data_IF_688085674108
#
_entry.id   IF_688085674108
#
_cell.length_a   1.000
_cell.length_b   1.000
_cell.length_c   1.000
_cell.angle_alpha   90.00
_cell.angle_beta   90.00
_cell.angle_gamma   90.00
#
_symmetry.space_group_name_H-M   'P 1'
#
loop_
_entity.id
_entity.type
_entity.pdbx_description
1 polymer ?
#
# COMPACT_ATOMS: atom_id res chain seq x y z
N UNK A 1 -11.76 3.74 16.61
CA UNK A 1 -10.20 3.09 16.27
C UNK A 1 -9.58 3.48 16.53
N UNK A 2 -8.48 2.55 16.68
CA UNK A 2 -6.93 3.08 17.18
C UNK A 2 -6.59 4.33 16.73
N UNK A 3 -6.91 4.27 15.86
CA UNK A 3 -6.14 5.85 14.46
C UNK A 3 -6.65 6.88 14.61
N UNK A 4 -7.71 7.11 15.36
CA UNK A 4 -8.75 8.49 15.39
C UNK A 4 -7.91 9.62 15.79
N UNK A 5 -7.34 9.23 17.00
CA UNK A 5 -6.10 10.00 17.83
C UNK A 5 -5.13 10.43 16.54
N UNK A 6 -4.97 9.55 15.72
CA UNK A 6 -3.15 10.07 14.98
C UNK A 6 -3.69 10.22 13.50
N UNK A 7 -5.12 10.35 13.17
CA UNK A 7 -5.37 10.68 11.68
C UNK A 7 -4.81 12.27 11.28
N UNK A 8 -4.72 13.47 12.41
CA UNK A 8 -3.58 14.48 11.57
C UNK A 8 -2.28 13.99 11.53
N UNK A 9 -1.77 13.05 12.27
CA UNK A 9 -0.39 12.94 11.43
C UNK A 9 -0.16 11.63 10.79
N UNK A 10 -1.44 10.93 10.27
CA UNK A 10 -1.56 10.14 9.55
C UNK A 10 -2.06 10.40 7.92
N UNK A 11 -2.34 11.51 7.80
CA UNK A 11 -2.66 12.54 6.55
C UNK A 11 -1.85 13.18 6.48
N UNK A 12 -1.26 13.82 6.90
CA UNK A 12 0.52 14.59 6.59
C UNK A 12 1.37 13.29 6.14
N UNK A 13 1.32 12.27 6.58
CA UNK A 13 1.95 11.18 6.32
C UNK A 13 2.09 10.70 4.78
N UNK A 14 0.63 9.89 4.55
CA UNK A 14 -0.23 10.18 3.46
C UNK A 14 0.22 11.16 1.96
N UNK A 15 0.17 12.64 2.46
CA UNK A 15 0.16 13.88 1.71
C UNK A 15 2.30 13.94 1.22
N UNK A 16 2.47 13.38 2.37
CA UNK A 16 4.33 13.42 1.92
C UNK A 16 4.51 12.55 1.11
N UNK A 17 4.07 11.20 1.61
CA UNK A 17 3.97 10.13 0.39
C UNK A 17 3.84 10.03 -1.53
N UNK A 18 2.45 10.69 -1.14
CA UNK A 18 2.13 11.25 -2.65
C UNK A 18 2.82 12.11 -2.98
N UNK A 19 3.66 13.37 -2.59
CA UNK A 19 4.63 13.97 -2.96
C UNK A 19 6.11 13.32 -3.82
N UNK A 20 6.38 12.74 -2.75
CA UNK A 20 7.65 11.38 -2.97
C UNK A 20 7.27 10.60 -4.03
N UNK A 21 6.23 10.63 -4.07
CA UNK A 21 5.44 8.94 -5.32
C UNK A 21 5.59 9.95 -6.45
N UNK A 22 4.84 11.11 -6.72
CA UNK A 22 4.55 11.69 -7.97
C UNK A 22 6.17 12.66 -8.12
N UNK A 23 7.29 12.64 -7.99
CA UNK A 23 8.34 13.10 -8.25
C UNK A 23 8.98 11.87 -8.47
N UNK A 24 8.93 10.66 -8.03
CA UNK A 24 9.56 10.12 -8.49
C UNK A 24 8.56 8.89 -10.00
N UNK A 25 7.48 9.06 -10.25
CA UNK A 25 7.22 8.78 -11.51
C UNK A 25 7.03 10.14 -12.32
N UNK A 26 7.50 11.58 -12.11
CA UNK A 26 7.49 12.58 -12.63
C UNK A 26 9.13 12.17 -13.46
N UNK A 27 9.90 11.85 -12.78
CA UNK A 27 11.38 11.52 -12.69
C UNK A 27 11.84 10.73 -13.91
N UNK A 28 11.41 9.65 -13.36
CA UNK A 28 11.46 7.79 -14.08
C UNK A 28 10.85 7.62 -14.81
N UNK A 29 9.22 8.08 -15.14
CA UNK A 29 8.29 7.37 -16.16
C UNK A 29 8.99 8.27 -17.77
N UNK A 30 9.33 7.24 -18.44
CA UNK A 30 9.32 7.14 -19.74
C UNK A 30 7.90 8.08 -20.55
N UNK A 31 6.61 8.45 -19.82
CA UNK A 31 5.18 8.60 -20.27
C UNK A 31 5.21 9.93 -19.80
N UNK A 32 4.87 10.87 -20.72
CA UNK A 32 4.78 12.18 -20.51
C UNK A 32 3.84 12.74 -19.74
N UNK A 33 2.78 11.92 -19.25
CA UNK A 33 1.59 12.49 -18.89
C UNK A 33 1.29 10.88 -17.83
N UNK A 34 2.33 10.59 -17.16
CA UNK A 34 2.35 9.45 -16.15
C UNK A 34 1.60 10.01 -15.19
N UNK A 35 0.79 9.59 -14.31
CA UNK A 35 0.13 10.19 -12.66
C UNK A 35 0.50 9.20 -11.67
N UNK A 36 1.47 9.36 -10.91
CA UNK A 36 1.48 8.30 -10.14
C UNK A 36 0.11 8.84 -8.52
N UNK A 37 -0.93 8.15 -9.07
CA UNK A 37 -1.85 8.30 -7.37
C UNK A 37 -2.15 6.86 -6.90
N UNK A 38 -2.92 6.64 -5.95
CA UNK A 38 -3.24 5.69 -5.37
C UNK A 38 -4.91 5.39 -5.26
N UNK A 39 -4.98 3.96 -5.97
CA UNK A 39 -5.94 3.43 -6.40
C UNK A 39 -6.98 3.41 -4.75
N UNK A 40 -8.36 4.07 -5.69
CA UNK A 40 -9.42 3.40 -4.36
C UNK A 40 -9.77 1.98 -4.31
N UNK A 41 -10.09 1.25 -5.32
CA UNK A 41 -10.47 -0.21 -5.25
C UNK A 41 -9.23 -1.03 -4.10
N UNK A 42 -7.80 -0.46 -4.44
CA UNK A 42 -7.00 -1.12 -3.40
C UNK A 42 -6.64 -0.53 -2.07
N UNK A 43 -6.89 0.57 -1.89
CA UNK A 43 -7.21 1.51 -0.60
C UNK A 43 -8.44 0.65 0.40
N UNK A 44 -9.22 0.51 -0.41
CA UNK A 44 -10.17 -0.33 0.85
C UNK A 44 -10.01 -1.65 1.59
N UNK A 45 -9.19 -2.59 0.33
CA UNK A 45 -8.46 -3.99 0.57
C UNK A 45 -7.07 -3.65 1.83
N UNK A 46 -6.34 -2.68 1.61
CA UNK A 46 -5.46 -2.06 2.68
C UNK A 46 -5.66 -1.64 4.20
N UNK A 47 -7.03 -0.72 3.89
CA UNK A 47 -7.61 -0.39 5.06
C UNK A 47 -7.85 -1.84 6.38
N UNK A 48 -8.65 -2.40 5.54
CA UNK A 48 -8.95 -3.84 6.02
C UNK A 48 -8.10 -5.31 6.50
N UNK A 49 -6.99 -5.07 5.76
CA UNK A 49 -5.62 -5.37 6.25
C UNK A 49 -5.14 -5.06 7.12
N UNK A 50 -5.11 -3.48 7.49
CA UNK A 50 -4.49 -2.62 7.91
C UNK A 50 -5.04 -2.47 9.61
N UNK A 51 -6.07 -2.49 9.48
CA UNK A 51 -7.21 -2.58 10.41
C UNK A 51 -7.05 -4.36 11.33
N UNK A 52 -6.92 -4.95 10.51
CA UNK A 52 -6.92 -6.53 11.45
C UNK A 52 -5.38 -6.62 11.76
N UNK A 53 -4.63 -6.01 11.15
CA UNK A 53 -3.10 -6.15 11.77
C UNK A 53 -3.15 -5.30 13.21
N UNK A 54 -4.03 -4.39 13.48
CA UNK A 54 -4.22 -3.61 14.78
C UNK A 54 -5.28 -4.44 15.68
N UNK A 55 -5.58 -4.89 15.19
CA UNK A 55 -6.66 -6.04 16.01
C UNK A 55 -6.03 -7.15 16.54
N UNK A 56 -5.24 -7.45 15.77
CA UNK A 56 -4.36 -9.07 16.23
C UNK A 56 -3.33 -8.30 17.13
N UNK A 57 -2.58 -6.78 16.75
CA UNK A 57 -1.68 -6.65 17.75
C UNK A 57 -2.56 -5.95 18.85
N UNK A 58 -3.36 -5.78 19.26
CA UNK A 58 -4.29 -5.51 20.65
C UNK A 58 -4.55 -7.16 21.03
N UNK A 59 -5.17 -8.00 20.42
CA UNK A 59 -5.34 -9.18 20.73
C UNK A 59 -4.11 -9.61 21.50
N UNK A 60 -2.67 -9.91 21.16
CA UNK A 60 -1.44 -10.22 21.97
C UNK A 60 -1.31 -9.51 22.96
N UNK A 61 -1.37 -8.31 23.63
CA UNK A 61 -0.84 -7.81 23.98
C UNK A 61 -1.46 -6.44 24.75
N UNK A 62 -2.84 -6.77 25.34
CA UNK A 62 -3.76 -5.39 26.00
C UNK A 62 -3.03 -4.27 27.12
N UNK A 63 -1.80 -4.46 27.28
CA UNK A 63 -0.94 -3.23 27.63
C UNK A 63 -0.29 -2.53 27.01
N UNK A 64 -0.58 -2.92 25.29
CA UNK A 64 0.77 -2.07 24.58
C UNK A 64 -0.43 -0.59 24.32
N UNK A 65 0.74 0.31 24.45
CA UNK A 65 0.09 1.66 23.99
C UNK A 65 -0.56 1.75 22.72
N UNK A 66 -1.48 2.62 22.72
CA UNK A 66 -1.93 3.20 20.86
C UNK A 66 -1.05 3.37 20.34
N UNK A 67 0.20 4.12 20.44
CA UNK A 67 1.02 4.66 19.11
C UNK A 67 1.78 3.67 18.86
N UNK A 68 2.15 2.53 19.84
CA UNK A 68 3.14 1.44 19.23
C UNK A 68 1.78 0.52 18.14
N UNK A 69 0.95 0.27 18.53
CA UNK A 69 -0.18 -0.59 17.62
C UNK A 69 0.07 0.08 16.18
N UNK A 70 -0.76 1.76 16.40
CA UNK A 70 -0.52 2.48 15.21
C UNK A 70 0.60 2.50 14.23
N UNK A 71 1.77 2.30 14.84
CA UNK A 71 3.51 2.49 14.51
C UNK A 71 3.25 1.03 13.26
N UNK A 72 3.06 -0.06 14.52
CA UNK A 72 3.75 -1.17 14.10
C UNK A 72 2.79 -2.31 13.11
N UNK A 73 1.07 -1.28 13.02
CA UNK A 73 0.31 -1.53 11.66
C UNK A 73 0.35 -1.04 10.65
N UNK A 74 0.88 -0.07 10.61
CA UNK A 74 1.49 1.23 9.40
C UNK A 74 2.94 0.76 8.92
N UNK A 75 4.01 0.32 9.70
CA UNK A 75 5.29 -0.07 9.26
C UNK A 75 5.07 -2.18 8.68
N UNK A 76 3.89 -2.64 9.37
CA UNK A 76 3.87 -3.85 8.45
C UNK A 76 3.43 -3.66 7.36
N UNK A 77 2.33 -3.23 6.91
CA UNK A 77 1.47 -2.93 6.29
C UNK A 77 2.46 -1.65 4.73
N UNK A 78 3.30 -1.13 5.26
CA UNK A 78 4.10 -0.72 4.31
C UNK A 78 5.63 -1.60 3.88
N UNK A 79 5.69 -2.50 4.93
CA UNK A 79 6.92 -3.58 4.14
C UNK A 79 6.16 -4.69 3.24
N UNK A 80 4.71 -5.03 3.43
CA UNK A 80 4.19 -6.09 2.77
C UNK A 80 4.08 -5.35 1.38
N UNK A 81 3.63 -4.04 1.12
CA UNK A 81 3.17 -3.25 0.44
C UNK A 81 4.22 -2.86 -0.91
N UNK A 82 5.47 -2.82 0.07
CA UNK A 82 6.90 -2.48 -0.99
C UNK A 82 7.51 -3.51 -1.33
N UNK A 83 7.13 -4.81 -0.57
CA UNK A 83 7.22 -6.35 -0.98
C UNK A 83 6.67 -6.65 -2.58
N UNK A 84 5.55 -6.32 -2.24
CA UNK A 84 4.56 -6.68 -3.19
C UNK A 84 4.95 -6.20 -4.76
N UNK A 85 5.07 -4.59 -4.31
CA UNK A 85 6.09 -3.65 -4.96
C UNK A 85 7.04 -4.02 -6.26
N UNK A 86 7.74 -4.54 -5.26
CA UNK A 86 9.43 -5.15 -5.70
C UNK A 86 8.87 -6.63 -7.06
N UNK A 87 7.90 -7.66 -6.34
CA UNK A 87 7.63 -8.66 -7.18
C UNK A 87 6.80 -8.35 -8.61
N UNK A 88 6.22 -7.22 -8.21
CA UNK A 88 5.61 -7.11 -9.32
C UNK A 88 6.30 -6.18 -10.51
N UNK A 89 7.36 -5.65 -9.93
CA UNK A 89 8.38 -4.99 -10.98
C UNK A 89 9.42 -6.18 -10.81
N UNK A 90 9.51 -6.75 -10.33
CA UNK A 90 10.16 -8.22 -11.40
C UNK A 90 9.22 -9.09 -12.29
N UNK A 91 8.21 -9.36 -12.17
CA UNK A 91 6.73 -9.64 -13.12
C UNK A 91 7.38 -9.15 -14.46
N UNK A 92 6.71 -7.76 -14.11
CA UNK A 92 7.22 -7.11 -15.10
C UNK A 92 8.67 -7.45 -16.14
N UNK A 93 10.24 -7.14 -15.59
CA UNK A 93 10.99 -6.90 -16.04
C UNK A 93 11.52 -8.71 -16.70
N UNK A 94 10.96 -9.83 -16.00
CA UNK A 94 10.65 -11.24 -16.77
C UNK A 94 9.57 -11.37 -17.69
N UNK A 95 8.55 -9.94 -18.00
CA UNK A 95 7.90 -10.67 -19.20
C UNK A 95 6.97 -11.53 -18.76
N UNK A 96 6.56 -11.80 -17.56
CA UNK A 96 5.50 -12.86 -17.61
C UNK A 96 4.28 -12.51 -17.21
N UNK A 97 4.10 -11.13 -17.59
CA UNK A 97 2.50 -10.82 -18.36
C UNK A 97 2.17 -11.68 -19.48
N UNK A 98 3.22 -12.32 -19.98
CA UNK A 98 2.53 -12.99 -21.34
C UNK A 98 1.25 -14.05 -20.91
N UNK A 99 1.87 -14.58 -19.42
CA UNK A 99 1.38 -15.97 -18.83
C UNK A 99 -0.26 -15.09 -18.86
N UNK A 100 -0.89 -13.90 -18.45
CA UNK A 100 -2.00 -13.19 -19.00
C UNK A 100 -2.65 -13.38 -19.53
N UNK A 101 -1.80 -13.84 -21.04
CA UNK A 101 -2.69 -14.46 -22.07
C UNK A 101 -3.26 -15.59 -22.32
N UNK A 102 -3.02 -16.75 -21.22
CA UNK A 102 -3.49 -17.95 -20.93
C UNK A 102 -5.21 -17.79 -20.15
N UNK A 103 -5.46 -16.49 -19.24
CA UNK A 103 -6.37 -16.46 -18.51
C UNK A 103 -7.56 -16.72 -19.54
N UNK A 104 -8.44 -16.91 -19.36
CA UNK A 104 -9.89 -16.76 -19.86
C UNK A 104 -10.29 -15.04 -20.20
N UNK A 105 -10.12 -14.61 -21.40
CA UNK A 105 -10.93 -12.97 -21.37
C UNK A 105 -11.87 -12.70 -20.58
N UNK A 106 -12.55 -13.58 -19.65
CA UNK A 106 -14.09 -12.91 -18.83
C UNK A 106 -13.19 -12.24 -17.65
N UNK A 107 -12.03 -12.43 -17.24
CA UNK A 107 -11.26 -12.42 -16.18
C UNK A 107 -10.22 -11.01 -16.37
N UNK A 108 -9.59 -10.33 -17.75
CA UNK A 108 -8.48 -9.48 -18.29
C UNK A 108 -9.62 -8.28 -18.54
N UNK A 109 -10.55 -7.95 -18.41
CA UNK A 109 -11.44 -6.98 -18.45
C UNK A 109 -12.03 -5.77 -17.42
#
# INVERSE_FOLDING_TARGET
>A
DVYRAFMPALSKLVLLSSVVHQVCFSLGSGLPFAIGQVQDAGLIFLAHITANVANTARHYDALVPPETIVATAVVCTALATTLLGCAVLLFGKLRWARFVSYLPVPVIG
#
